data_IF_881960322997
#
_entry.id   IF_881960322997
#
_cell.length_a   1.000
_cell.length_b   1.000
_cell.length_c   1.000
_cell.angle_alpha   90.00
_cell.angle_beta   90.00
_cell.angle_gamma   90.00
#
_symmetry.space_group_name_H-M   'P 1'
#
loop_
_entity.id
_entity.type
_entity.pdbx_description
1 polymer ?
#
# COMPACT_ATOMS: atom_id res chain seq x y z
N UNK A 1 -9.72 -22.04 4.70
CA UNK A 1 -9.46 -20.45 4.61
C UNK A 1 -9.12 -19.90 5.67
N UNK A 2 -8.17 -18.86 5.15
CA UNK A 2 -7.12 -18.00 5.65
C UNK A 2 -7.57 -16.71 5.45
N UNK A 3 -8.11 -16.52 7.48
CA UNK A 3 -8.38 -14.99 7.80
C UNK A 3 -7.90 -13.83 7.07
N UNK A 4 -6.68 -13.80 6.58
CA UNK A 4 -6.15 -12.93 6.48
C UNK A 4 -5.86 -13.01 4.62
N UNK A 5 -6.31 -11.90 3.82
CA UNK A 5 -6.14 -12.10 2.46
C UNK A 5 -4.91 -11.44 1.87
N UNK A 6 -4.24 -10.37 2.67
CA UNK A 6 -2.88 -10.34 2.44
C UNK A 6 -1.75 -9.60 2.99
N UNK A 7 -1.68 -10.75 4.21
CA UNK A 7 -1.11 -10.87 4.98
C UNK A 7 -0.87 -11.84 5.58
N UNK A 8 0.03 -11.51 6.76
CA UNK A 8 0.55 -13.24 7.50
C UNK A 8 -0.76 -12.88 8.78
N UNK A 9 -1.34 -14.81 9.15
CA UNK A 9 -1.91 -14.53 10.25
C UNK A 9 -1.54 -15.20 11.10
N UNK A 10 -1.07 -14.54 12.31
CA UNK A 10 -0.40 -14.74 13.82
C UNK A 10 -1.09 -15.13 15.05
N UNK A 11 -1.28 -16.28 15.12
CA UNK A 11 -2.00 -16.74 16.23
C UNK A 11 -1.58 -16.02 17.72
N UNK A 12 -2.67 -15.54 18.10
CA UNK A 12 -2.38 -14.63 19.25
C UNK A 12 -3.10 -16.05 20.50
N UNK A 13 -3.05 -15.30 21.70
CA UNK A 13 -3.86 -16.23 23.14
C UNK A 13 -5.35 -15.74 23.01
N UNK A 14 -6.01 -16.67 22.27
CA UNK A 14 -7.21 -16.91 22.18
C UNK A 14 -7.85 -16.19 20.78
N UNK A 15 -7.09 -15.35 19.68
CA UNK A 15 -7.50 -14.73 18.60
C UNK A 15 -6.68 -14.53 17.82
N UNK A 16 -6.67 -14.12 16.16
CA UNK A 16 -5.91 -14.01 15.66
C UNK A 16 -5.37 -13.12 15.18
N UNK A 17 -4.09 -12.18 14.76
CA UNK A 17 -3.90 -11.34 14.28
C UNK A 17 -3.68 -11.22 12.72
N UNK A 18 -3.80 -10.14 11.97
CA UNK A 18 -3.25 -10.16 9.99
C UNK A 18 -2.36 -9.20 10.48
N UNK A 19 -1.16 -9.70 9.97
CA UNK A 19 0.31 -8.86 10.29
C UNK A 19 -0.03 -8.21 8.43
N UNK A 20 -0.48 -7.44 8.01
CA UNK A 20 -0.46 -6.91 6.95
C UNK A 20 0.79 -7.01 5.85
N UNK A 21 0.83 -7.32 4.50
CA UNK A 21 1.88 -6.82 3.85
C UNK A 21 1.86 -5.33 3.73
N UNK A 22 2.97 -4.92 3.12
CA UNK A 22 3.21 -3.66 2.67
C UNK A 22 2.29 -3.30 1.66
N UNK A 23 1.90 -2.48 2.00
CA UNK A 23 0.12 -1.58 0.71
C UNK A 23 -0.89 -2.14 0.93
N UNK A 24 -1.11 -2.92 1.94
CA UNK A 24 -2.58 -3.27 2.88
C UNK A 24 -2.92 -3.30 4.03
N UNK A 25 -4.06 -2.81 4.82
CA UNK A 25 -5.00 -2.32 5.82
C UNK A 25 -5.86 -2.86 6.13
N UNK A 26 -6.55 -2.83 7.17
CA UNK A 26 -8.47 -3.33 7.62
C UNK A 26 -7.40 -4.79 8.23
N UNK A 27 -8.50 -4.97 9.29
CA UNK A 27 -9.05 -6.16 9.95
C UNK A 27 -8.11 -7.69 8.99
N UNK A 28 -8.99 -7.73 7.90
CA UNK A 28 -8.17 -9.14 7.12
C UNK A 28 -7.01 -8.63 6.34
N UNK A 29 -6.74 -7.07 6.08
CA UNK A 29 -5.90 -6.80 5.14
C UNK A 29 -6.39 -7.07 3.48
N UNK A 30 -7.63 -6.67 3.75
CA UNK A 30 -8.40 -6.77 2.30
C UNK A 30 -8.14 -5.49 2.02
N UNK A 31 -7.94 -4.40 2.63
CA UNK A 31 -7.91 -3.31 1.87
C UNK A 31 -6.59 -2.64 1.22
N UNK A 32 -6.59 -1.93 0.06
CA UNK A 32 -5.44 -1.37 -0.72
C UNK A 32 -5.39 -0.15 -0.18
N UNK A 33 -4.15 0.25 0.37
CA UNK A 33 -3.09 1.21 1.05
C UNK A 33 -3.45 2.40 -0.34
N UNK A 34 -4.46 2.98 -0.29
CA UNK A 34 -4.07 4.28 -1.08
C UNK A 34 -3.03 5.42 -0.99
N UNK A 35 -1.38 4.89 -1.36
CA UNK A 35 -0.72 5.96 -1.16
C UNK A 35 -0.32 7.12 -1.43
N UNK A 36 -1.26 7.95 -2.30
CA UNK A 36 -1.35 8.66 -3.26
C UNK A 36 -2.39 9.74 -1.86
N UNK A 37 -2.98 9.33 -1.23
CA UNK A 37 -4.17 10.06 -0.30
C UNK A 37 -3.09 9.82 1.26
N UNK A 38 -2.64 8.88 0.98
CA UNK A 38 -1.72 8.85 2.93
C UNK A 38 -0.74 9.56 2.83
N UNK A 39 0.17 9.95 1.81
CA UNK A 39 1.13 10.50 2.18
C UNK A 39 1.63 11.44 1.07
N UNK A 40 1.08 11.30 -0.56
CA UNK A 40 1.64 12.06 -1.41
C UNK A 40 2.87 11.52 -2.24
N UNK A 41 3.15 10.77 -2.62
CA UNK A 41 4.50 10.54 -2.64
C UNK A 41 5.20 10.85 -3.88
N UNK A 42 4.89 11.87 -4.93
CA UNK A 42 4.99 12.43 -6.36
C UNK A 42 5.28 13.84 -5.76
N UNK A 43 6.76 14.34 -6.76
CA UNK A 43 7.02 15.69 -5.79
C UNK A 43 6.55 16.38 -7.30
N UNK A 44 7.03 16.08 -8.63
CA UNK A 44 6.93 16.83 -9.79
C UNK A 44 6.02 15.70 -11.13
N UNK A 45 4.79 15.53 -10.64
CA UNK A 45 4.31 14.48 -11.32
C UNK A 45 2.75 14.01 -10.42
N UNK A 46 2.27 13.28 -11.78
CA UNK A 46 0.48 13.13 -10.65
C UNK A 46 0.54 11.57 -10.05
N UNK A 47 0.26 11.07 -9.09
CA UNK A 47 -0.03 10.19 -8.45
C UNK A 47 -1.00 8.98 -8.81
N UNK A 48 -0.58 7.89 -9.30
CA UNK A 48 -1.71 7.28 -9.28
C UNK A 48 -1.49 6.03 -8.65
N UNK A 49 -2.77 5.64 -7.78
CA UNK A 49 -2.52 4.15 -7.17
C UNK A 49 -2.89 3.34 -7.45
N UNK A 50 -2.33 2.09 -6.75
CA UNK A 50 -1.73 0.96 -7.74
C UNK A 50 -2.24 -0.12 -6.90
N UNK A 51 -2.04 -1.33 -6.97
CA UNK A 51 -2.18 -2.41 -6.25
C UNK A 51 -0.80 -2.82 -5.34
N UNK A 52 -0.69 -2.50 -3.78
CA UNK A 52 -0.13 -2.23 -3.06
C UNK A 52 1.02 -1.74 -2.92
N UNK A 53 1.57 -0.32 -3.91
CA UNK A 53 1.99 0.99 -4.52
C UNK A 53 1.51 1.77 -5.03
N UNK A 54 2.53 2.60 -5.41
CA UNK A 54 1.79 3.86 -5.91
C UNK A 54 2.57 3.68 -7.77
N UNK A 55 2.50 4.72 -8.71
CA UNK A 55 3.36 5.14 -9.79
C UNK A 55 2.86 6.92 -9.60
N UNK A 56 4.28 7.55 -9.93
CA UNK A 56 4.28 8.21 -10.16
C UNK A 56 4.13 8.88 -11.95
N UNK A 57 3.56 9.49 -12.71
CA UNK A 57 3.96 10.13 -13.79
C UNK A 57 4.28 11.48 -13.65
N UNK A 58 5.56 11.23 -14.11
CA UNK A 58 6.45 12.59 -13.89
C UNK A 58 5.95 13.58 -15.29
N UNK A 59 6.19 15.06 -15.04
CA UNK A 59 6.53 15.96 -15.80
C UNK A 59 7.64 15.84 -16.21
N UNK A 60 7.71 16.61 -17.54
CA UNK A 60 8.67 16.52 -18.44
C UNK A 60 10.33 16.96 -17.97
N UNK A 61 11.22 16.67 -17.75
CA UNK A 61 12.50 17.01 -17.38
C UNK A 61 12.81 15.89 -15.49
N UNK A 62 11.95 15.39 -15.03
CA UNK A 62 11.87 14.81 -13.75
C UNK A 62 11.83 13.35 -14.11
N UNK A 63 12.80 12.22 -13.10
CA UNK A 63 12.67 10.77 -13.22
C UNK A 63 12.39 10.01 -11.58
N UNK A 64 12.78 9.14 -11.80
CA UNK A 64 12.72 8.40 -10.25
C UNK A 64 11.58 8.03 -9.99
N UNK A 65 11.23 7.05 -9.31
CA UNK A 65 10.15 6.33 -8.95
C UNK A 65 9.02 7.79 -7.97
N UNK A 66 9.60 8.61 -7.40
CA UNK A 66 9.19 9.81 -6.71
C UNK A 66 8.92 10.78 -7.56
N UNK A 67 9.36 11.19 -8.99
CA UNK A 67 9.53 12.18 -10.11
C UNK A 67 10.39 13.60 -8.77
N UNK A 68 11.77 13.01 -8.53
CA UNK A 68 12.89 14.10 -8.02
C UNK A 68 13.71 14.06 -8.85
#
# INVERSE_FOLDING_TARGET
SSPCRHGKCVDGVGDYECECFAGYEGTHCQDDINECLRYTPCEHGRCDDRRASYYCFCELGWGGQNCS
#
